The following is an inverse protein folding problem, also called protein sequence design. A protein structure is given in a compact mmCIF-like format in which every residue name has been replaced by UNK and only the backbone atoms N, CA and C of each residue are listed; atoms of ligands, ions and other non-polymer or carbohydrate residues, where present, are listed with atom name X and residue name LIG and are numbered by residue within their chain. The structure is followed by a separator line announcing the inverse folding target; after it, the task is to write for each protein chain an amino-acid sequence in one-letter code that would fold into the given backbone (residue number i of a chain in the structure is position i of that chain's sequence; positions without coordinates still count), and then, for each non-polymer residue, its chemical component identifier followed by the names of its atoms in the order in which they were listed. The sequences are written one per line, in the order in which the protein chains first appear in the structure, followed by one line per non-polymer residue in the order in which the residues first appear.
data_IF_595298673755
#
_entry.id   IF_595298673755
#
_cell.length_a   1.000
_cell.length_b   1.000
_cell.length_c   1.000
_cell.angle_alpha   90.00
_cell.angle_beta   90.00
_cell.angle_gamma   90.00
#
_symmetry.space_group_name_H-M   'P 1'
#
loop_
_entity.id
_entity.type
_entity.pdbx_description
1 polymer ?
#
# COMPACT_ATOMS: atom_id res chain seq x y z
N UNK A 1 1.57 23.32 -29.57
CA UNK A 1 2.10 22.17 -29.56
C UNK A 1 1.33 21.94 -28.40
N UNK A 2 1.11 20.36 -28.48
CA UNK A 2 1.02 19.86 -26.57
C UNK A 2 1.82 19.25 -26.21
N UNK A 3 2.36 19.87 -25.06
CA UNK A 3 3.79 19.33 -24.22
C UNK A 3 3.50 18.10 -24.06
N UNK A 4 4.40 17.32 -24.49
CA UNK A 4 4.43 15.87 -23.87
C UNK A 4 4.76 15.95 -22.50
N UNK A 5 3.91 15.48 -21.39
CA UNK A 5 4.54 14.96 -20.32
C UNK A 5 5.07 14.02 -20.04
N UNK A 6 6.14 13.81 -19.65
CA UNK A 6 6.64 12.32 -19.22
C UNK A 6 6.25 12.24 -17.75
N UNK A 7 6.45 10.66 -17.61
CA UNK A 7 6.26 10.24 -15.70
C UNK A 7 7.81 9.62 -15.70
N UNK A 8 8.11 10.28 -14.16
CA UNK A 8 9.71 9.58 -13.78
C UNK A 8 9.12 8.00 -12.62
N UNK A 9 9.05 7.12 -13.16
CA UNK A 9 9.05 5.88 -12.09
C UNK A 9 9.86 5.81 -11.65
N UNK A 10 10.17 5.55 -9.70
CA UNK A 10 10.87 5.37 -9.14
C UNK A 10 10.75 4.26 -8.49
N UNK A 11 11.59 3.49 -8.41
CA UNK A 11 11.87 1.89 -7.84
C UNK A 11 12.82 1.77 -6.74
N UNK A 12 12.74 1.67 -5.19
CA UNK A 12 13.59 1.88 -4.18
C UNK A 12 13.65 0.62 -3.78
N UNK A 13 14.50 -0.53 -3.75
CA UNK A 13 14.53 -1.36 -2.98
C UNK A 13 16.05 -1.86 -2.16
N UNK A 14 15.83 -2.46 -1.42
CA UNK A 14 17.35 -2.38 -0.70
C UNK A 14 18.50 -2.10 -1.40
N UNK A 15 18.88 -2.66 -2.26
CA UNK A 15 20.37 -2.50 -2.86
C UNK A 15 20.54 -1.23 -4.02
N UNK A 16 19.19 -0.95 -4.73
CA UNK A 16 19.55 0.07 -6.12
C UNK A 16 18.39 0.90 -6.02
N UNK A 17 18.33 2.28 -6.41
CA UNK A 17 17.31 2.96 -6.55
C UNK A 17 17.24 3.45 -8.16
N UNK A 18 16.56 2.69 -8.99
CA UNK A 18 15.78 3.37 -10.12
C UNK A 18 15.06 4.33 -10.56
N UNK A 19 15.41 4.88 -11.24
CA UNK A 19 14.68 5.96 -11.97
C UNK A 19 14.09 5.43 -13.56
N UNK A 20 13.20 5.43 -13.82
CA UNK A 20 12.95 4.95 -15.61
C UNK A 20 11.82 6.50 -15.81
N UNK A 21 12.68 7.38 -17.25
CA UNK A 21 11.21 8.17 -17.56
C UNK A 21 10.61 7.70 -18.65
N UNK A 22 9.70 7.36 -18.41
CA UNK A 22 8.80 7.38 -19.82
C UNK A 22 7.77 8.32 -20.62
N UNK A 23 7.03 8.04 -21.95
CA UNK A 23 6.27 9.07 -22.69
C UNK A 23 4.93 8.30 -22.18
N UNK A 24 4.00 9.02 -22.77
CA UNK A 24 2.48 8.01 -23.05
C UNK A 24 2.29 6.94 -23.26
N UNK A 25 3.19 6.76 -24.44
CA UNK A 25 3.15 5.42 -25.38
C UNK A 25 3.37 4.18 -25.13
N UNK A 26 4.16 4.76 -23.54
CA UNK A 26 4.58 3.42 -22.94
C UNK A 26 6.23 3.22 -23.54
N UNK A 27 6.69 4.07 -24.16
CA UNK A 27 8.11 4.34 -24.65
C UNK A 27 9.27 4.82 -23.34
N UNK A 28 10.04 3.77 -22.98
CA UNK A 28 11.10 4.14 -22.15
C UNK A 28 12.31 5.12 -22.87
N UNK A 29 12.58 6.35 -21.94
CA UNK A 29 13.58 7.26 -22.95
C UNK A 29 14.58 6.92 -21.72
N UNK A 30 14.92 7.61 -20.51
CA UNK A 30 16.10 7.50 -19.77
C UNK A 30 15.80 6.02 -18.63
N UNK A 31 17.17 5.49 -18.45
CA UNK A 31 17.29 4.55 -17.48
C UNK A 31 18.01 5.97 -16.39
N UNK A 32 18.19 5.69 -14.94
CA UNK A 32 19.24 5.99 -14.44
C UNK A 32 19.29 5.26 -13.24
N UNK A 33 20.50 4.18 -12.34
CA UNK A 33 20.49 3.73 -11.29
C UNK A 33 21.47 4.03 -10.52
N UNK A 34 21.13 3.96 -9.19
CA UNK A 34 22.50 4.38 -8.12
C UNK A 34 21.98 3.34 -6.92
N UNK A 35 23.29 3.09 -5.71
CA UNK A 35 23.26 2.44 -5.27
C UNK A 35 21.71 2.79 -4.01
N UNK A 36 21.00 2.42 -3.39
CA UNK A 36 20.20 2.56 -2.31
C UNK A 36 21.34 2.77 -0.88
N UNK A 37 21.03 4.08 -0.48
CA UNK A 37 21.77 4.25 0.68
C UNK A 37 21.22 3.92 1.94
N UNK A 38 21.20 4.44 3.11
CA UNK A 38 20.52 4.42 4.47
C UNK A 38 19.63 5.78 4.28
N UNK A 39 19.58 6.19 3.94
CA UNK A 39 19.07 7.45 3.61
C UNK A 39 18.54 7.38 2.07
N UNK A 40 16.83 7.34 2.46
CA UNK A 40 16.01 7.25 1.23
C UNK A 40 16.13 8.55 -0.06
N UNK A 41 16.43 9.90 0.53
CA UNK A 41 16.62 10.34 -0.10
C UNK A 41 18.10 10.53 -0.53
N UNK A 42 19.16 10.17 -0.38
CA UNK A 42 20.41 10.61 -0.84
C UNK A 42 20.38 9.22 -2.23
N UNK A 43 19.91 7.88 -2.34
CA UNK A 43 20.01 7.47 -3.43
C UNK A 43 19.12 8.01 -4.51
N UNK A 44 18.31 8.78 -4.38
CA UNK A 44 16.87 9.36 -4.83
C UNK A 44 17.34 10.79 -5.35
N UNK A 45 18.17 11.17 -4.80
CA UNK A 45 19.32 12.98 -5.02
C UNK A 45 20.23 12.24 -6.80
N UNK A 46 20.77 11.17 -6.64
CA UNK A 46 22.02 10.62 -7.95
C UNK A 46 21.17 10.14 -8.76
N UNK A 47 20.06 9.79 -8.90
CA UNK A 47 19.07 9.31 -10.05
C UNK A 47 18.47 10.37 -10.34
N UNK A 48 17.69 11.37 -9.38
CA UNK A 48 17.02 12.75 -10.39
C UNK A 48 18.57 13.72 -10.76
N UNK A 49 19.46 13.63 -10.52
CA UNK A 49 20.61 14.64 -10.75
C UNK A 49 20.85 13.75 -12.01
N UNK A 50 21.04 12.35 -12.66
CA UNK A 50 21.33 11.77 -13.84
C UNK A 50 20.51 12.13 -14.72
N UNK A 51 19.05 12.63 -13.99
CA UNK A 51 17.78 12.23 -15.42
C UNK A 51 17.65 13.52 -15.81
N UNK A 52 17.85 14.47 -14.35
CA UNK A 52 17.98 16.10 -14.88
C UNK A 52 19.33 16.68 -16.11
N UNK A 53 19.74 15.86 -15.98
CA UNK A 53 21.31 16.61 -16.93
C UNK A 53 21.21 17.37 -17.79
N UNK A 54 21.83 18.26 -17.89
CA UNK A 54 21.70 19.05 -19.48
C UNK A 54 21.65 18.28 -20.94
N UNK A 55 22.05 17.78 -21.11
CA UNK A 55 22.30 16.57 -22.30
C UNK A 55 21.25 15.79 -22.12
N UNK A 56 20.14 15.59 -21.73
CA UNK A 56 19.21 14.73 -21.30
C UNK A 56 18.04 15.52 -21.58
N UNK A 57 16.91 15.45 -22.57
CA UNK A 57 15.67 16.53 -23.18
C UNK A 57 14.44 16.08 -22.00
N UNK A 58 15.14 15.57 -20.56
CA UNK A 58 14.23 15.18 -20.02
C UNK A 58 13.19 17.06 -18.89
N UNK A 59 12.76 17.79 -19.78
CA UNK A 59 12.56 19.16 -18.68
C UNK A 59 11.04 18.93 -18.78
N UNK A 60 10.71 17.92 -19.18
CA UNK A 60 8.65 18.60 -19.18
C UNK A 60 8.24 16.97 -18.18
N UNK A 61 9.48 16.53 -17.27
CA UNK A 61 8.43 15.61 -15.95
C UNK A 61 7.54 16.50 -15.29
N UNK A 62 6.61 15.67 -15.55
CA UNK A 62 5.16 16.78 -15.01
C UNK A 62 4.99 15.73 -13.90
N UNK A 63 5.01 14.38 -13.66
CA UNK A 63 5.10 13.48 -12.70
C UNK A 63 6.21 12.86 -12.16
N UNK A 64 6.41 12.59 -10.70
CA UNK A 64 7.16 11.45 -10.37
C UNK A 64 6.73 10.32 -9.31
N UNK A 65 6.65 9.43 -9.48
CA UNK A 65 5.90 8.33 -8.98
C UNK A 65 7.11 7.50 -8.16
N UNK A 66 6.82 7.23 -7.03
CA UNK A 66 7.64 6.26 -6.09
C UNK A 66 6.73 4.91 -5.50
N UNK A 67 7.75 4.05 -5.96
CA UNK A 67 7.46 2.73 -5.56
C UNK A 67 8.47 2.39 -4.21
N UNK A 68 8.15 2.12 -3.45
CA UNK A 68 9.43 1.23 -2.42
C UNK A 68 9.28 0.05 -1.52
N UNK A 69 9.50 -0.35 -1.10
CA UNK A 69 10.05 -1.36 -0.37
C UNK A 69 10.16 -1.35 1.20
N UNK A 70 10.96 -0.03 1.52
CA UNK A 70 11.76 0.82 2.61
C UNK A 70 10.88 0.66 3.67
N UNK A 71 9.52 1.23 3.53
CA UNK A 71 9.11 1.10 4.84
C UNK A 71 8.67 -0.18 5.59
N UNK A 72 8.30 -1.18 4.38
CA UNK A 72 8.36 -2.60 4.95
C UNK A 72 9.07 -3.03 5.56
N UNK A 73 10.50 -2.68 4.77
CA UNK A 73 11.81 -3.35 5.26
C UNK A 73 12.30 -3.07 6.91
N UNK A 74 11.52 -1.62 6.71
CA UNK A 74 11.68 -0.79 8.41
C UNK A 74 10.84 -1.90 9.54
N UNK A 75 9.77 -2.32 9.08
CA UNK A 75 8.58 -2.86 10.05
C UNK A 75 8.99 -3.92 10.12
N UNK A 76 9.95 -4.65 9.23
CA UNK A 76 10.24 -6.16 9.31
C UNK A 76 11.43 -6.47 10.21
N UNK A 77 12.44 -5.30 10.06
CA UNK A 77 13.47 -5.15 11.12
C UNK A 77 13.17 -4.74 12.77
N UNK A 78 11.68 -3.92 12.99
CA UNK A 78 11.87 -3.16 13.78
C UNK A 78 12.89 -2.03 13.92
N UNK A 79 13.10 -1.29 13.19
CA UNK A 79 13.45 0.16 12.69
C UNK A 79 13.19 1.17 12.38
N UNK A 80 13.42 2.47 13.35
CA UNK A 80 12.81 3.81 12.81
C UNK A 80 11.36 3.65 13.16
N UNK A 81 11.00 2.96 13.98
CA UNK A 81 9.32 3.06 14.17
C UNK A 81 9.38 3.75 15.79
N UNK A 82 8.34 4.25 16.11
CA UNK A 82 7.35 4.83 17.06
C UNK A 82 6.84 4.19 17.78
N UNK A 83 6.90 4.83 19.11
CA UNK A 83 6.03 3.86 20.31
C UNK A 83 4.82 4.80 19.47
N UNK A 84 3.66 4.05 20.13
CA UNK A 84 2.46 3.90 19.72
C UNK A 84 1.64 4.01 21.36
N UNK A 85 0.64 4.83 21.52
CA UNK A 85 -0.84 4.55 22.37
C UNK A 85 -1.63 3.94 21.36
N UNK A 86 -2.22 2.67 21.47
CA UNK A 86 -3.29 2.57 20.56
C UNK A 86 -4.35 2.41 22.00
N UNK A 87 -5.36 3.07 21.31
CA UNK A 87 -6.53 3.72 22.10
C UNK A 87 -8.02 2.76 21.46
N UNK A 88 -8.06 1.41 22.26
CA UNK A 88 -9.91 1.07 21.89
C UNK A 88 -10.88 1.33 22.47
N UNK A 89 -11.72 2.26 21.40
CA UNK A 89 -13.24 2.44 22.13
C UNK A 89 -14.06 1.61 22.04
N UNK A 90 -14.46 0.63 22.37
CA UNK A 90 -15.71 -0.30 23.33
C UNK A 90 -16.22 -0.40 24.36
N UNK A 91 -17.41 -1.26 24.70
CA UNK A 91 -17.79 -1.77 25.94
C UNK A 91 -17.20 -2.64 26.52
N UNK A 92 -16.46 -3.76 25.56
CA UNK A 92 -16.10 -4.92 26.18
C UNK A 92 -14.30 -4.92 26.78
N UNK A 93 -13.73 -4.76 27.96
CA UNK A 93 -12.61 -4.91 27.90
C UNK A 93 -12.05 -6.31 26.83
N UNK A 94 -11.23 -5.80 25.95
CA UNK A 94 -10.22 -6.84 25.35
C UNK A 94 -8.75 -7.56 25.84
N UNK A 95 -8.70 -8.79 26.02
CA UNK A 95 -8.38 -9.06 26.84
C UNK A 95 -7.02 -9.58 25.77
N UNK A 96 -6.68 -9.29 24.74
CA UNK A 96 -6.23 -9.98 23.89
C UNK A 96 -5.04 -8.65 23.75
N UNK A 97 -3.48 -8.82 23.44
CA UNK A 97 -2.97 -7.54 23.84
C UNK A 97 -3.16 -7.04 22.44
N UNK A 98 -2.91 -5.70 22.20
CA UNK A 98 -1.96 -5.15 20.20
C UNK A 98 -1.34 -5.84 20.21
N UNK A 99 -0.85 -6.37 18.73
CA UNK A 99 0.09 -6.71 18.15
C UNK A 99 0.21 -8.40 19.14
N UNK A 100 -0.71 -8.78 19.44
CA UNK A 100 -0.51 -10.08 19.45
C UNK A 100 -0.15 -11.49 18.50
N UNK A 101 0.71 -11.63 18.47
CA UNK A 101 1.80 -13.44 18.25
C UNK A 101 3.02 -12.39 17.30
N UNK A 102 2.59 -11.01 17.36
CA UNK A 102 4.03 -10.37 16.67
C UNK A 102 5.18 -11.06 17.42
N UNK A 103 6.80 -10.55 16.97
CA UNK A 103 7.71 -11.36 17.08
C UNK A 103 8.16 -10.25 18.57
N UNK A 104 9.19 -10.61 19.62
CA UNK A 104 9.72 -9.46 20.71
C UNK A 104 10.34 -8.90 19.85
N UNK A 105 11.10 -9.01 19.03
CA UNK A 105 11.48 -7.73 18.13
C UNK A 105 10.75 -6.25 18.23
N UNK A 106 9.40 -7.00 16.99
CA UNK A 106 8.53 -6.11 16.87
C UNK A 106 7.79 -5.29 18.53
N UNK A 107 7.50 -6.33 19.19
CA UNK A 107 7.19 -5.04 20.58
C UNK A 107 7.60 -4.71 20.78
N UNK A 108 9.12 -5.00 21.25
CA UNK A 108 10.01 -3.83 21.86
C UNK A 108 10.39 -2.53 20.80
N UNK A 109 10.38 -2.96 19.56
CA UNK A 109 10.44 -1.91 18.77
C UNK A 109 9.47 -0.36 18.69
N UNK A 110 7.93 -0.73 18.78
CA UNK A 110 6.96 -0.03 18.51
C UNK A 110 6.78 0.35 19.90
N UNK A 111 6.63 -0.93 21.17
CA UNK A 111 6.55 -0.07 22.67
C UNK A 111 4.75 0.14 22.36
N UNK A 112 3.56 -0.87 22.78
CA UNK A 112 2.52 -0.30 22.47
C UNK A 112 2.09 -0.24 23.81
N UNK A 113 1.48 1.62 24.44
CA UNK A 113 0.92 1.58 25.44
C UNK A 113 -0.67 1.38 25.45
N UNK A 114 -1.22 0.27 25.65
CA UNK A 114 -2.92 0.23 25.29
C UNK A 114 -3.67 1.03 26.33
N UNK A 115 -4.40 2.04 25.59
CA UNK A 115 -5.63 2.47 26.60
C UNK A 115 -7.13 1.53 25.66
N UNK A 116 -7.79 1.39 26.99
CA UNK A 116 -9.78 1.53 27.19
C UNK A 116 -10.32 2.28 27.03
N UNK A 117 -10.99 3.08 26.08
CA UNK A 117 -11.76 4.00 26.28
C UNK A 117 -13.35 3.67 26.30
N UNK A 118 -13.90 3.34 27.19
CA UNK A 118 -15.66 3.20 27.00
C UNK A 118 -16.20 4.02 26.36
N UNK A 119 -17.05 3.58 25.08
CA UNK A 119 -17.79 3.84 23.62
C UNK A 119 -17.76 2.58 22.87
N UNK A 120 -18.09 3.72 21.96
CA UNK A 120 -18.37 2.67 20.79
C UNK A 120 -19.51 2.77 19.91
N UNK A 121 -19.73 2.03 18.74
CA UNK A 121 -21.35 1.78 18.21
C UNK A 121 -21.80 0.41 18.61
N UNK A 122 -22.79 0.25 18.31
CA UNK A 122 -23.67 -1.21 17.93
C UNK A 122 -23.26 -1.36 16.69
N UNK A 123 -23.79 -2.56 16.09
CA UNK A 123 -23.77 -3.32 14.83
C UNK A 123 -24.57 -2.72 13.73
N UNK A 124 -25.76 -1.62 14.58
CA UNK A 124 -26.71 -0.87 13.46
C UNK A 124 -26.26 0.69 13.89
N UNK A 125 -25.23 0.62 13.92
CA UNK A 125 -24.13 2.22 14.44
C UNK A 125 -24.53 3.21 15.12
N UNK A 126 -25.73 2.94 15.92
CA UNK A 126 -26.09 3.72 16.94
C UNK A 126 -25.26 3.86 18.26
N UNK A 127 -24.95 4.78 18.83
CA UNK A 127 -24.24 4.89 20.09
C UNK A 127 -24.38 3.87 21.16
N UNK A 128 -23.57 3.12 21.30
CA UNK A 128 -23.92 1.97 22.22
C UNK A 128 -23.16 2.49 23.98
N UNK A 129 -22.35 3.65 23.83
CA UNK A 129 -22.01 4.43 25.06
C UNK A 129 -21.16 5.68 24.34
N UNK A 130 -21.17 7.15 24.72
CA UNK A 130 -20.78 8.13 24.31
C UNK A 130 -19.06 8.22 25.02
N UNK A 131 -18.07 8.50 24.21
CA UNK A 131 -16.84 8.17 25.03
C UNK A 131 -16.80 9.52 25.79
N UNK A 132 -16.14 9.38 27.30
CA UNK A 132 -15.53 10.37 28.23
C UNK A 132 -14.64 10.84 28.10
N UNK A 133 -14.37 12.55 27.55
CA UNK A 133 -13.13 13.40 27.59
C UNK A 133 -11.75 12.81 28.28
N UNK A 134 -12.88 13.34 29.36
CA UNK A 134 -12.11 13.22 31.51
C UNK A 134 -11.28 11.76 31.15
N UNK A 135 -11.63 10.51 30.87
CA UNK A 135 -11.14 9.67 31.16
C UNK A 135 -9.55 9.91 30.21
N UNK A 136 -10.15 10.31 29.13
CA UNK A 136 -9.10 10.33 27.65
C UNK A 136 -8.34 11.15 28.63
N UNK A 137 -8.17 12.25 28.96
CA UNK A 137 -6.93 13.53 29.58
C UNK A 137 -6.77 12.58 30.56
N UNK A 138 -7.48 11.99 31.25
CA UNK A 138 -6.79 11.41 32.32
C UNK A 138 -5.72 10.76 32.49
N UNK A 139 -5.94 9.35 31.27
CA UNK A 139 -4.55 8.87 30.47
C UNK A 139 -3.77 9.67 30.17
N UNK A 140 -3.61 10.73 29.37
CA UNK A 140 -2.91 11.10 28.92
C UNK A 140 -1.37 11.57 29.52
N UNK A 141 -2.29 12.21 30.68
CA UNK A 141 -1.64 13.32 31.86
C UNK A 141 -0.75 12.14 32.30
N UNK A 142 -1.05 10.64 32.32
CA UNK A 142 -0.83 9.85 33.02
C UNK A 142 1.01 9.09 32.17
N UNK A 143 0.52 9.57 30.79
CA UNK A 143 2.07 9.20 29.99
C UNK A 143 2.47 10.21 29.06
N UNK A 144 2.16 11.41 29.28
CA UNK A 144 2.88 12.46 29.28
C UNK A 144 4.38 12.62 29.45
N UNK A 145 5.54 12.04 30.09
CA UNK A 145 6.70 11.78 30.26
C UNK A 145 6.96 10.82 29.40
N UNK A 146 6.35 10.08 28.69
CA UNK A 146 6.55 8.64 28.05
C UNK A 146 7.04 9.52 26.07
N UNK A 147 6.74 11.11 26.36
CA UNK A 147 7.08 11.76 24.86
C UNK A 147 6.16 11.01 23.51
N UNK A 148 5.15 10.50 23.96
CA UNK A 148 4.54 9.63 23.02
C UNK A 148 3.59 11.05 21.98
N UNK A 149 3.57 10.80 20.61
CA UNK A 149 3.06 11.63 19.81
C UNK A 149 2.85 11.07 18.85
N UNK A 150 2.57 9.39 18.87
CA UNK A 150 1.75 8.58 17.60
C UNK A 150 0.46 7.84 18.28
N UNK A 151 -0.26 8.22 17.43
CA UNK A 151 -1.78 7.48 18.27
C UNK A 151 -2.30 6.31 17.20
N UNK A 152 -3.45 5.03 17.37
CA UNK A 152 -3.51 4.36 16.60
C UNK A 152 -5.18 4.50 17.78
N UNK A 153 -6.13 4.56 16.53
CA UNK A 153 -7.81 4.69 17.38
C UNK A 153 -8.61 3.23 16.94
N UNK A 154 -9.09 2.86 17.72
CA UNK A 154 -9.39 1.73 16.57
C UNK A 154 -11.17 1.49 17.50
N UNK A 155 -12.06 1.84 16.90
CA UNK A 155 -13.62 2.06 17.38
C UNK A 155 -14.06 0.58 17.22
N UNK A 156 -14.88 0.29 17.95
CA UNK A 156 -16.16 -1.02 17.99
C UNK A 156 -17.61 -0.52 16.65
N UNK A 157 -17.19 -1.43 15.40
CA UNK A 157 -18.38 -0.96 14.55
C UNK A 157 -17.86 0.27 13.96
N UNK A 158 -16.82 1.20 14.32
CA UNK A 158 -16.02 2.37 13.23
C UNK A 158 -15.70 2.23 11.94
N UNK A 159 -16.38 1.20 10.96
CA UNK A 159 -16.75 1.13 9.57
C UNK A 159 -18.45 1.21 8.98
N UNK A 160 -19.02 1.25 10.47
CA UNK A 160 -20.66 1.80 10.11
C UNK A 160 -20.81 2.74 10.77
N UNK A 161 -20.07 3.66 11.79
CA UNK A 161 -20.62 5.02 12.57
C UNK A 161 -18.94 5.13 13.26
N UNK A 162 -18.12 6.10 12.23
CA UNK A 162 -16.55 6.46 12.59
C UNK A 162 -16.94 7.79 13.46
N UNK A 163 -18.07 8.63 13.97
CA UNK A 163 -18.31 9.48 15.01
C UNK A 163 -17.11 9.53 16.39
N UNK A 164 -16.74 7.80 16.59
CA UNK A 164 -16.31 8.27 18.06
C UNK A 164 -14.76 7.94 17.75
N UNK A 165 -14.17 7.88 16.88
CA UNK A 165 -12.96 7.76 16.19
C UNK A 165 -12.85 9.12 15.67
N UNK A 166 -13.66 9.46 15.34
CA UNK A 166 -13.08 11.57 15.00
C UNK A 166 -13.31 12.09 15.80
N UNK A 167 -13.95 11.89 17.39
CA UNK A 167 -14.34 12.96 18.46
C UNK A 167 -13.22 12.35 19.26
N UNK A 168 -12.27 11.43 19.00
CA UNK A 168 -11.79 11.44 20.03
C UNK A 168 -10.25 12.07 19.28
N UNK A 169 -9.66 11.65 17.61
CA UNK A 169 -8.90 12.42 17.50
C UNK A 169 -9.08 13.91 17.41
N UNK A 170 -10.19 14.49 17.23
CA UNK A 170 -10.48 16.34 17.86
C UNK A 170 -9.96 16.13 19.21
N UNK A 171 -10.35 15.67 19.97
CA UNK A 171 -9.85 15.47 21.75
C UNK A 171 -7.86 15.40 21.92
N UNK A 172 -7.95 14.52 21.16
CA UNK A 172 -5.99 14.21 21.19
C UNK A 172 -4.98 15.20 20.71
N UNK A 173 -5.71 15.86 19.41
CA UNK A 173 -4.96 17.00 19.04
C UNK A 173 -5.35 18.77 19.74
N UNK A 174 -6.18 18.50 20.50
CA UNK A 174 -6.35 19.65 21.47
C UNK A 174 -5.61 19.16 22.77
N UNK A 175 -5.16 17.94 23.17
CA UNK A 175 -4.92 17.78 24.57
C UNK A 175 -3.16 18.08 24.48
N UNK A 176 -3.12 17.18 23.43
CA UNK A 176 -1.42 16.91 22.98
C UNK A 176 -1.03 18.02 21.91
N UNK A 177 -1.44 18.52 21.10
CA UNK A 177 -1.40 19.45 20.13
C UNK A 177 -1.00 18.74 18.84
N UNK A 178 -0.96 19.60 17.78
CA UNK A 178 -1.16 19.39 16.08
C UNK A 178 -0.15 18.67 15.79
N UNK A 179 1.06 18.54 16.55
CA UNK A 179 2.35 17.56 16.21
C UNK A 179 2.64 16.36 15.90
N UNK A 180 0.88 16.11 17.03
CA UNK A 180 1.00 14.51 17.05
C UNK A 180 0.53 13.72 15.67
N UNK A 181 0.85 12.64 15.50
CA UNK A 181 -0.15 11.63 14.73
C UNK A 181 -1.30 10.77 14.77
N UNK A 182 -1.85 10.46 14.53
CA UNK A 182 -3.16 10.00 14.97
C UNK A 182 -3.44 9.07 13.79
N UNK A 183 -4.12 7.84 13.92
CA UNK A 183 -4.38 6.96 12.94
C UNK A 183 -5.53 6.37 13.46
N UNK A 184 -6.69 6.53 12.43
CA UNK A 184 -8.03 6.28 12.39
C UNK A 184 -8.18 4.93 11.93
N UNK A 185 -8.84 3.67 12.60
CA UNK A 185 -8.61 2.21 11.90
C UNK A 185 -9.94 2.22 10.84
N UNK A 186 -10.92 3.07 10.77
CA UNK A 186 -11.70 3.14 9.84
C UNK A 186 -11.48 3.62 8.95
N UNK A 187 -10.04 4.19 8.10
CA UNK A 187 -9.52 4.87 7.25
C UNK A 187 -8.75 3.70 6.66
N UNK A 188 -8.28 3.01 7.77
CA UNK A 188 -7.02 1.91 6.98
C UNK A 188 -7.92 0.31 6.27
N UNK A 189 -8.57 0.39 7.44
CA UNK A 189 -9.30 -1.56 6.95
C UNK A 189 -10.32 -1.39 6.95
N UNK A 190 -10.74 -3.18 6.85
CA UNK A 190 -11.83 -3.90 6.58
C UNK A 190 -12.60 -4.13 8.06
N UNK A 191 -13.24 -5.48 7.39
CA UNK A 191 -14.15 -5.94 8.87
C UNK A 191 -12.61 -6.59 9.54
N UNK A 192 -12.98 -6.56 10.76
CA UNK A 192 -11.93 -7.46 12.08
C UNK A 192 -11.12 -6.13 13.04
N UNK A 193 -11.68 -6.47 14.04
CA UNK A 193 -11.24 -5.24 14.79
C UNK A 193 -9.49 -5.33 15.31
N UNK A 194 -9.32 -6.36 15.08
CA UNK A 194 -7.68 -6.77 16.03
C UNK A 194 -6.83 -6.61 14.16
N UNK A 195 -7.48 -6.45 13.41
CA UNK A 195 -6.56 -6.16 11.92
C UNK A 195 -6.59 -5.00 11.83
N UNK A 196 -7.26 -4.15 12.22
CA UNK A 196 -7.37 -2.92 11.98
C UNK A 196 -6.91 -2.44 13.41
N UNK A 197 -6.86 -2.59 14.16
CA UNK A 197 -6.04 -2.00 15.37
C UNK A 197 -4.64 -2.34 14.99
N UNK A 198 -4.06 -3.12 14.51
CA UNK A 198 -2.76 -4.15 14.16
C UNK A 198 -2.22 -3.14 12.85
N UNK A 199 -3.29 -2.70 11.48
CA UNK A 199 -2.93 -1.83 10.70
C UNK A 199 -2.56 -0.79 11.14
N UNK A 200 -3.49 0.29 12.24
CA UNK A 200 -3.53 1.37 12.61
C UNK A 200 -1.99 1.85 13.55
N UNK A 201 -1.79 0.32 14.01
CA UNK A 201 -0.60 0.98 14.95
C UNK A 201 0.84 0.79 14.03
N UNK A 202 0.88 -0.15 13.06
CA UNK A 202 2.10 -0.16 12.39
C UNK A 202 2.03 1.43 11.38
N UNK A 203 0.49 1.94 10.90
CA UNK A 203 1.28 2.89 10.12
C UNK A 203 1.27 4.34 11.30
N UNK A 204 0.72 4.25 12.49
CA UNK A 204 1.02 5.38 13.40
C UNK A 204 2.42 5.26 13.76
N UNK A 205 3.14 4.06 13.67
CA UNK A 205 4.81 3.84 14.13
C UNK A 205 5.39 4.46 13.12
N UNK A 206 5.29 4.53 11.61
CA UNK A 206 5.70 4.77 10.59
C UNK A 206 5.51 6.29 10.62
N UNK A 207 4.41 6.50 10.86
CA UNK A 207 4.11 8.10 10.59
C UNK A 207 5.13 9.44 10.45
N UNK A 208 6.02 9.11 11.61
CA UNK A 208 7.17 9.97 11.63
C UNK A 208 8.45 9.97 10.82
N UNK A 209 8.24 8.51 10.54
CA UNK A 209 9.30 7.98 9.97
C UNK A 209 9.29 8.41 8.59
N UNK A 210 8.42 8.13 8.06
CA UNK A 210 8.41 8.66 6.71
C UNK A 210 8.10 10.11 6.29
N UNK A 211 7.68 10.96 7.24
CA UNK A 211 7.90 12.66 7.22
C UNK A 211 9.10 13.08 7.10
N UNK A 212 10.24 12.29 7.87
CA UNK A 212 11.57 12.30 8.01
C UNK A 212 12.22 12.06 6.65
N UNK A 213 12.05 10.80 6.52
CA UNK A 213 12.51 10.23 4.84
C UNK A 213 12.09 10.97 3.58
N UNK A 214 11.41 11.97 3.95
CA UNK A 214 10.67 12.25 2.61
C UNK A 214 11.14 13.93 2.81
N UNK A 215 11.17 14.49 3.85
CA UNK A 215 11.31 16.16 4.38
C UNK A 215 12.78 16.45 3.46
N UNK A 216 12.34 17.40 2.25
CA UNK A 216 13.50 17.95 1.55
C UNK A 216 13.35 17.37 -0.13
N UNK A 217 12.17 16.44 0.23
CA UNK A 217 12.04 15.63 -1.25
C UNK A 217 11.43 16.63 -2.12
N UNK A 218 10.66 17.50 -2.04
CA UNK A 218 10.03 18.62 -2.62
C UNK A 218 11.25 19.47 -3.37
N UNK A 219 11.71 19.99 -2.34
CA UNK A 219 12.88 20.83 -2.09
C UNK A 219 14.22 20.20 -3.61
N UNK A 220 14.49 19.07 -3.14
CA UNK A 220 15.79 18.18 -3.91
C UNK A 220 14.83 18.24 -5.44
N UNK A 221 13.73 17.99 -5.83
CA UNK A 221 13.86 18.21 -6.92
C UNK A 221 13.39 19.41 -7.20
N UNK A 222 13.06 20.85 -6.67
CA UNK A 222 12.99 21.99 -7.44
C UNK A 222 14.29 22.35 -7.22
N UNK A 223 15.18 21.85 -7.02
CA UNK A 223 16.73 22.54 -6.90
C UNK A 223 16.87 22.06 -7.95
N UNK A 224 16.91 20.73 -8.96
CA UNK A 224 17.42 19.73 -9.86
C UNK A 224 16.21 20.38 -10.95
N UNK A 225 15.81 21.49 -10.86
CA UNK A 225 14.64 22.00 -11.96
C UNK A 225 13.30 21.31 -12.44
N UNK A 226 13.00 20.21 -11.29
CA UNK A 226 11.68 19.32 -11.78
C UNK A 226 10.73 20.25 -10.82
N UNK A 227 9.63 20.59 -11.42
CA UNK A 227 8.53 20.51 -11.12
C UNK A 227 7.40 19.87 -11.37
N UNK A 228 7.48 18.86 -10.98
CA UNK A 228 6.24 17.61 -10.86
C UNK A 228 5.80 17.63 -9.89
N UNK A 229 4.35 16.86 -10.30
CA UNK A 229 3.82 16.37 -8.80
C UNK A 229 4.08 15.28 -8.50
N UNK A 230 4.23 14.64 -6.96
CA UNK A 230 4.73 13.83 -6.38
C UNK A 230 3.80 12.52 -6.07
N UNK A 231 3.72 11.18 -6.07
CA UNK A 231 2.96 10.52 -5.53
C UNK A 231 3.86 9.32 -5.41
N UNK A 232 2.94 8.78 -4.48
CA UNK A 232 3.62 6.84 -4.42
C UNK A 232 2.70 6.04 -4.69
N UNK A 233 3.17 4.70 -5.30
CA UNK A 233 2.79 3.55 -5.22
C UNK A 233 1.99 2.66 -4.26
N UNK A 234 0.81 2.42 -3.90
CA UNK A 234 -0.10 1.46 -3.07
C UNK A 234 0.28 -0.07 -3.27
N UNK A 235 0.32 -0.54 -1.99
CA UNK A 235 0.62 -1.95 -2.31
C UNK A 235 -0.35 -3.02 -2.73
N UNK A 236 -1.41 -2.20 -3.40
CA UNK A 236 -2.64 -2.55 -4.56
C UNK A 236 -2.00 -2.39 -6.12
N UNK A 237 -0.75 -1.76 -6.27
CA UNK A 237 -0.26 -1.21 -7.74
C UNK A 237 -1.04 0.22 -8.15
N UNK A 238 -1.88 0.68 -7.34
CA UNK A 238 -2.28 1.94 -7.73
C UNK A 238 -1.54 3.12 -6.76
N UNK A 239 -1.63 4.46 -7.42
CA UNK A 239 -1.26 5.31 -7.27
C UNK A 239 -2.10 6.20 -5.46
N UNK A 240 -1.23 6.81 -5.02
CA UNK A 240 -1.31 7.65 -3.80
C UNK A 240 -0.56 8.90 -3.42
N UNK A 241 -1.57 9.99 -3.77
CA UNK A 241 -0.90 11.48 -3.16
C UNK A 241 0.05 11.78 -2.28
N UNK A 242 0.56 12.95 -2.85
CA UNK A 242 2.05 12.56 -1.40
C UNK A 242 1.54 12.84 -0.08
N UNK A 243 0.45 13.93 0.38
CA UNK A 243 0.07 13.96 1.47
C UNK A 243 -0.88 12.98 2.04
N UNK A 244 -2.00 12.31 1.48
CA UNK A 244 -2.19 10.96 1.56
C UNK A 244 -1.10 9.49 1.92
N UNK A 245 0.04 9.37 1.21
CA UNK A 245 1.25 9.09 1.68
C UNK A 245 1.70 8.98 3.14
N UNK A 246 1.51 10.85 3.43
CA UNK A 246 2.61 10.79 4.61
C UNK A 246 1.34 10.51 5.69
N UNK A 247 0.28 10.65 5.31
CA UNK A 247 -1.03 10.37 6.38
C UNK A 247 -1.32 9.02 6.66
N UNK A 248 -0.91 8.21 5.62
CA UNK A 248 -1.07 6.32 5.19
C UNK A 248 0.37 6.15 4.94
N UNK A 249 1.17 6.08 5.69
CA UNK A 249 2.92 5.32 5.02
C UNK A 249 2.02 3.89 5.21
N UNK A 250 1.64 3.22 5.44
CA UNK A 250 1.67 1.82 5.87
C UNK A 250 1.30 0.76 4.25
N UNK A 251 0.35 1.94 3.55
CA UNK A 251 -0.44 1.80 1.78
C UNK A 251 0.97 1.55 1.02
N UNK A 252 1.91 2.08 1.25
CA UNK A 252 3.04 2.05 0.10
C UNK A 252 3.74 0.70 0.60
N UNK A 253 3.59 0.00 1.78
CA UNK A 253 4.31 -1.03 1.73
C UNK A 253 4.10 -2.10 1.16
N UNK A 254 4.67 -2.71 0.56
CA UNK A 254 5.23 -3.41 -0.30
C UNK A 254 4.31 -3.20 -2.02
N UNK A 255 4.55 -2.31 -1.88
CA UNK A 255 4.00 -1.51 -3.96
C UNK A 255 4.63 -2.06 -4.41
N UNK A 256 6.05 -2.33 -4.16
CA UNK A 256 7.17 -2.36 -5.58
C UNK A 256 6.65 -4.05 -5.90
N UNK A 257 6.28 -4.80 -5.29
CA UNK A 257 5.96 -5.94 -5.98
C UNK A 257 4.52 -5.98 -7.34
N UNK A 258 3.59 -5.46 -6.49
CA UNK A 258 2.38 -4.76 -7.46
C UNK A 258 2.70 -4.27 -8.39
N UNK A 259 4.28 -2.99 -8.40
CA UNK A 259 4.65 -2.26 -9.38
C UNK A 259 5.20 -3.25 -10.58
N UNK A 260 5.95 -4.54 -10.05
CA UNK A 260 6.67 -5.36 -11.09
C UNK A 260 5.62 -6.36 -11.63
N UNK A 261 4.44 -6.55 -11.15
CA UNK A 261 3.39 -7.26 -11.76
C UNK A 261 2.78 -6.43 -12.79
N UNK A 262 2.76 -5.44 -12.86
CA UNK A 262 1.85 -4.34 -13.34
C UNK A 262 2.67 -4.05 -14.52
N UNK A 263 4.10 -3.90 -14.41
CA UNK A 263 5.44 -3.49 -15.24
C UNK A 263 5.56 -4.91 -16.39
N UNK A 264 5.47 -6.31 -15.58
CA UNK A 264 5.38 -6.84 -16.66
C UNK A 264 4.26 -7.23 -17.30
N UNK A 265 3.41 -7.21 -16.81
CA UNK A 265 1.92 -7.32 -17.86
C UNK A 265 2.40 -5.67 -18.81
N UNK A 266 2.59 -4.43 -18.53
CA UNK A 266 3.22 -3.68 -19.95
C UNK A 266 4.51 -4.35 -20.85
N UNK A 267 5.02 -4.90 -20.19
CA UNK A 267 6.07 -5.42 -21.28
C UNK A 267 6.41 -6.19 -22.03
N UNK A 268 5.05 -7.37 -21.82
CA UNK A 268 4.69 -8.96 -22.42
C UNK A 268 3.07 -8.74 -23.32
N UNK A 269 2.47 -7.46 -22.36
CA UNK A 269 1.08 -7.59 -22.70
C UNK A 269 0.27 -8.73 -22.78
N UNK A 270 0.34 -9.32 -21.36
CA UNK A 270 -0.36 -10.26 -21.13
C UNK A 270 -0.79 -9.61 -19.71
N UNK A 271 -2.09 -9.79 -19.75
CA UNK A 271 -3.14 -9.49 -18.65
C UNK A 271 -3.60 -10.43 -17.87
N UNK A 272 -3.75 -12.17 -17.74
CA UNK A 272 -3.58 -12.98 -17.41
C UNK A 272 -2.85 -13.56 -17.21
N UNK A 273 -1.69 -13.77 -16.02
CA UNK A 273 -0.24 -14.60 -16.33
C UNK A 273 0.11 -15.28 -14.61
N UNK A 274 0.90 -16.02 -14.57
CA UNK A 274 2.12 -15.99 -13.26
C UNK A 274 3.07 -15.70 -13.07
N UNK A 275 3.22 -14.66 -12.69
CA UNK A 275 4.73 -13.78 -12.39
C UNK A 275 5.67 -14.33 -11.24
N UNK A 276 7.08 -14.53 -11.54
CA UNK A 276 7.85 -15.14 -10.88
C UNK A 276 8.78 -13.53 -10.79
N UNK A 277 8.52 -12.84 -9.69
CA UNK A 277 9.54 -11.56 -9.56
C UNK A 277 10.65 -11.89 -8.69
N UNK A 278 12.22 -12.09 -9.11
CA UNK A 278 13.16 -12.62 -8.13
C UNK A 278 14.23 -11.53 -7.88
N UNK A 279 14.06 -10.71 -6.67
CA UNK A 279 14.98 -9.44 -6.51
C UNK A 279 16.06 -10.16 -5.64
N UNK A 280 16.96 -10.36 -5.88
CA UNK A 280 18.51 -10.88 -5.00
C UNK A 280 17.90 -12.03 -4.38
N UNK A 281 18.17 -12.19 -3.26
CA UNK A 281 17.79 -13.40 -2.38
C UNK A 281 16.21 -14.06 -1.87
N UNK A 282 15.33 -13.03 -2.72
CA UNK A 282 13.67 -13.14 -2.81
C UNK A 282 13.13 -13.52 -4.07
N UNK A 283 12.45 -14.67 -4.03
CA UNK A 283 11.30 -14.85 -5.57
C UNK A 283 9.83 -14.31 -4.35
N UNK A 284 9.21 -13.76 -5.15
CA UNK A 284 7.94 -13.44 -5.04
C UNK A 284 6.80 -13.95 -6.07
N UNK A 285 6.10 -14.80 -5.64
CA UNK A 285 5.30 -15.51 -7.01
C UNK A 285 4.10 -15.29 -6.81
N UNK A 286 3.24 -15.03 -7.81
CA UNK A 286 1.58 -14.62 -8.06
C UNK A 286 1.23 -14.51 -8.74
N UNK A 287 0.22 -13.99 -9.00
CA UNK A 287 -0.75 -13.81 -10.37
C UNK A 287 -1.38 -12.40 -10.80
N UNK A 288 -0.78 -12.10 -12.03
CA UNK A 288 -2.58 -11.15 -12.59
C UNK A 288 -3.44 -11.67 -12.61
N UNK A 289 -4.35 -10.47 -12.78
CA UNK A 289 -5.49 -10.71 -13.06
C UNK A 289 -6.47 -9.67 -14.29
N UNK A 290 -6.62 -9.72 -15.07
CA UNK A 290 -6.92 -8.30 -15.80
C UNK A 290 -6.21 -7.48 -15.90
N UNK A 291 -4.82 -7.26 -15.90
CA UNK A 291 -4.16 -6.83 -15.76
C UNK A 291 -3.29 -5.94 -14.08
N UNK A 292 -4.06 -6.59 -12.94
CA UNK A 292 -3.86 -6.23 -11.93
C UNK A 292 -3.50 -7.19 -11.11
N UNK A 293 -2.69 -6.70 -9.77
CA UNK A 293 -2.02 -8.06 -9.23
C UNK A 293 -3.70 -8.86 -8.85
N UNK A 294 -3.35 -9.80 -8.04
CA UNK A 294 -4.19 -10.48 -7.50
C UNK A 294 -4.58 -10.21 -6.14
N UNK A 295 -5.70 -9.73 -5.54
CA UNK A 295 -5.52 -9.32 -4.24
C UNK A 295 -6.05 -10.74 -3.33
N UNK A 296 -5.16 -10.81 -2.07
CA UNK A 296 -5.29 -11.66 -1.40
C UNK A 296 -6.28 -11.42 -0.61
N UNK A 297 -7.14 -12.41 0.03
CA UNK A 297 -8.61 -12.16 0.39
C UNK A 297 -8.95 -11.96 1.96
N UNK A 298 -8.10 -13.02 2.43
CA UNK A 298 -7.93 -13.20 3.81
C UNK A 298 -6.53 -13.19 4.80
N UNK A 299 -6.07 -13.39 5.93
CA UNK A 299 -4.75 -13.85 6.71
C UNK A 299 -3.62 -13.00 5.94
N UNK A 300 -3.89 -11.50 5.80
CA UNK A 300 -3.21 -10.81 5.67
C UNK A 300 -2.33 -10.68 6.61
N UNK A 301 -0.74 -10.61 6.77
CA UNK A 301 0.27 -10.36 8.00
C UNK A 301 1.16 -9.66 7.32
N UNK A 302 1.30 -8.55 8.29
CA UNK A 302 2.81 -7.98 8.24
C UNK A 302 3.95 -8.13 9.49
N UNK A 303 4.90 -8.57 9.36
CA UNK A 303 6.08 -8.96 10.55
C UNK A 303 5.58 -9.71 11.37
N UNK A 304 4.78 -10.83 10.70
CA UNK A 304 3.56 -11.90 11.43
C UNK A 304 2.67 -11.93 11.80
N UNK A 305 2.28 -10.58 11.98
CA UNK A 305 0.69 -9.97 12.97
C UNK A 305 -0.26 -9.78 11.82
N UNK A 306 -1.39 -10.16 11.90
CA UNK A 306 -2.29 -10.05 10.92
C UNK A 306 -3.19 -8.39 10.68
N UNK A 307 -3.26 -7.91 9.97
CA UNK A 307 -3.40 -6.91 9.34
C UNK A 307 -4.79 -6.88 8.19
N UNK A 308 -5.37 -5.41 8.73
CA UNK A 308 -6.38 -5.41 7.39
C UNK A 308 -6.20 -4.21 6.47
N UNK A 309 -5.33 -5.23 5.20
CA UNK A 309 -4.91 -4.20 4.43
C UNK A 309 -5.22 -5.04 2.93
N UNK A 310 -5.18 -4.04 1.51
CA UNK A 310 -5.03 -4.86 0.50
C UNK A 310 -3.78 -5.01 -0.35
N UNK A 311 -3.38 -6.16 -0.51
CA UNK A 311 -2.16 -6.45 -1.03
C UNK A 311 -2.23 -7.73 -1.91
N UNK A 312 -1.30 -7.34 -3.07
CA UNK A 312 -0.77 -8.78 -3.79
C UNK A 312 -1.12 -10.11 -2.90
N UNK A 313 -1.53 -11.15 -3.76
CA UNK A 313 -1.68 -13.03 -2.98
C UNK A 313 -0.38 -12.74 -3.43
N UNK A 314 0.69 -12.88 -2.87
CA UNK A 314 1.64 -13.82 -2.95
C UNK A 314 2.74 -14.90 -2.51
N UNK A 315 3.43 -15.74 -3.00
CA UNK A 315 4.14 -16.68 -2.19
C UNK A 315 5.60 -16.24 -2.03
N UNK A 316 6.18 -15.72 -0.83
CA UNK A 316 8.12 -15.30 -0.75
C UNK A 316 8.46 -16.62 -0.88
N UNK A 317 9.28 -16.82 -1.16
CA UNK A 317 10.22 -17.81 -1.27
C UNK A 317 11.92 -17.16 -1.18
N UNK A 318 12.91 -17.71 -0.01
CA UNK A 318 14.25 -17.55 -0.10
C UNK A 318 14.44 -18.41 -1.16
N UNK A 319 15.59 -17.54 -2.13
CA UNK A 319 16.65 -17.80 -3.00
C UNK A 319 17.70 -17.70 -2.19
N UNK A 320 18.11 -19.33 -2.61
CA UNK A 320 19.64 -19.76 -2.24
C UNK A 320 20.78 -19.15 -3.56
N UNK A 321 21.38 -18.22 -3.02
CA UNK A 321 22.52 -17.55 -3.92
C UNK A 321 23.86 -18.93 -4.32
N UNK A 322 23.80 -19.67 -3.15
CA UNK A 322 24.32 -20.65 -4.09
C UNK A 322 24.18 -21.25 -5.16
N UNK A 323 24.96 -21.42 -6.13
CA UNK A 323 24.57 -22.51 -7.30
C UNK A 323 24.29 -23.49 -7.37
N UNK A 324 25.08 -24.41 -6.49
CA UNK A 324 24.90 -25.98 -5.84
C UNK A 324 23.34 -25.92 -5.83
N UNK A 325 22.66 -25.14 -4.94
CA UNK A 325 21.15 -24.97 -4.84
C UNK A 325 20.18 -24.40 -5.72
N UNK A 326 20.59 -24.63 -6.97
CA UNK A 326 19.50 -23.88 -7.86
C UNK A 326 18.65 -24.96 -8.08
N UNK A 327 18.62 -26.20 -7.82
CA UNK A 327 17.84 -27.34 -7.93
C UNK A 327 16.98 -27.41 -7.37
N UNK A 328 17.09 -27.18 -6.09
CA UNK A 328 16.32 -26.77 -5.01
C UNK A 328 15.10 -25.72 -4.84
N UNK A 329 15.92 -24.47 -5.87
CA UNK A 329 15.00 -23.24 -5.97
C UNK A 329 13.93 -23.43 -6.90
N UNK A 330 14.99 -24.32 -7.97
CA UNK A 330 13.60 -24.17 -9.04
C UNK A 330 12.77 -25.15 -8.43
N UNK A 331 12.52 -26.11 -7.70
CA UNK A 331 11.29 -27.03 -7.20
C UNK A 331 10.65 -26.30 -6.88
N UNK A 332 11.52 -25.34 -5.36
CA UNK A 332 10.51 -24.25 -4.94
C UNK A 332 9.76 -23.41 -5.77
N UNK A 333 10.15 -22.83 -7.04
CA UNK A 333 9.44 -21.94 -7.61
C UNK A 333 7.89 -22.95 -8.17
N UNK A 334 8.34 -24.17 -8.54
CA UNK A 334 7.73 -24.80 -9.66
C UNK A 334 6.32 -24.94 -8.51
N UNK A 335 6.39 -25.40 -7.11
CA UNK A 335 5.69 -25.95 -6.63
C UNK A 335 4.59 -24.28 -6.27
N UNK A 336 5.47 -23.64 -6.21
CA UNK A 336 4.90 -21.96 -5.87
C UNK A 336 3.98 -21.72 -6.77
N UNK A 337 4.10 -21.71 -8.18
CA UNK A 337 3.41 -21.16 -9.69
C UNK A 337 2.51 -22.09 -9.47
N UNK A 338 2.37 -23.19 -9.25
CA UNK A 338 1.17 -24.60 -9.08
C UNK A 338 -0.18 -23.67 -8.18
N UNK A 339 0.43 -23.03 -7.42
CA UNK A 339 -0.65 -22.46 -6.13
C UNK A 339 -1.45 -21.90 -7.32
N UNK A 340 -0.96 -20.76 -7.99
CA UNK A 340 -1.84 -19.76 -8.92
C UNK A 340 -2.45 -20.02 -10.19
N UNK A 341 -1.56 -21.26 -10.84
CA UNK A 341 -2.30 -21.82 -12.09
C UNK A 341 -3.59 -22.44 -12.06
N UNK A 342 -4.09 -21.72 -12.77
CA UNK A 342 -5.99 -22.92 -12.98
C UNK A 342 -5.94 -24.56 -13.21
N UNK A 343 -6.41 -24.80 -12.95
CA UNK A 343 -6.83 -26.57 -13.27
C UNK A 343 -6.95 -26.59 -14.78
N UNK A 344 -7.57 -26.13 -15.33
CA UNK A 344 -8.27 -26.26 -16.92
C UNK A 344 -7.12 -25.88 -18.35
N UNK A 345 -6.54 -24.18 -17.63
CA UNK A 345 -5.87 -23.62 -19.08
C UNK A 345 -4.84 -22.74 -17.99
N UNK A 346 -3.32 -23.60 -18.58
CA UNK A 346 -2.33 -22.82 -17.71
C UNK A 346 -1.78 -22.02 -18.12
N UNK A 347 -1.67 -20.26 -17.12
CA UNK A 347 -1.55 -19.26 -17.45
C UNK A 347 -0.20 -18.82 -18.06
N UNK A 348 0.15 -18.09 -19.22
CA UNK A 348 1.58 -17.93 -18.98
C UNK A 348 2.44 -17.79 -18.10
N UNK A 349 4.14 -18.07 -17.57
CA UNK A 349 4.41 -17.54 -16.60
C UNK A 349 5.45 -16.59 -16.84
N UNK A 350 5.88 -15.69 -16.32
CA UNK A 350 7.08 -14.55 -16.56
C UNK A 350 7.56 -14.09 -15.43
N UNK A 351 8.95 -14.58 -15.96
CA UNK A 351 9.80 -14.13 -14.69
C UNK A 351 10.09 -13.11 -15.26
N UNK A 352 10.67 -11.85 -13.74
CA UNK A 352 11.21 -10.42 -14.22
C UNK A 352 11.96 -10.36 -12.58
N UNK A 353 12.84 -9.33 -12.32
CA UNK A 353 13.30 -9.07 -11.61
C UNK A 353 15.08 -9.06 -12.05
N UNK A 354 15.60 -8.57 -10.93
CA UNK A 354 17.51 -8.62 -11.57
C UNK A 354 17.93 -9.87 -11.22
N UNK A 355 17.21 -10.74 -10.31
CA UNK A 355 17.92 -12.16 -9.85
C UNK A 355 17.27 -13.05 -11.26
N UNK A 356 16.15 -12.99 -11.91
CA UNK A 356 15.70 -13.71 -12.51
C UNK A 356 16.59 -14.18 -13.57
N UNK A 357 17.65 -13.81 -14.33
CA UNK A 357 18.54 -14.05 -15.60
C UNK A 357 19.07 -15.20 -14.92
N UNK A 358 19.42 -15.58 -13.20
CA UNK A 358 20.08 -16.73 -13.53
C UNK A 358 19.46 -18.26 -12.94
N UNK A 359 18.21 -17.58 -12.84
CA UNK A 359 17.04 -18.97 -12.66
C UNK A 359 16.44 -18.95 -13.83
N UNK A 360 16.25 -18.01 -14.49
CA UNK A 360 15.02 -18.12 -15.94
C UNK A 360 15.79 -19.10 -16.88
N UNK A 361 17.24 -19.50 -17.15
CA UNK A 361 17.56 -20.40 -18.41
C UNK A 361 17.40 -21.97 -18.29
N UNK A 362 17.16 -22.06 -16.47
CA UNK A 362 17.49 -23.62 -16.19
C UNK A 362 16.05 -23.67 -15.97
N UNK A 363 15.05 -22.65 -15.62
CA UNK A 363 13.73 -23.11 -15.33
C UNK A 363 12.61 -23.62 -16.68
N UNK A 364 12.33 -24.53 -16.25
CA UNK A 364 10.93 -25.05 -17.88
C UNK A 364 9.64 -25.26 -17.08
N UNK A 365 8.81 -25.18 -17.78
CA UNK A 365 7.30 -25.32 -17.30
C UNK A 365 6.53 -26.35 -18.54
N UNK A 366 6.25 -27.78 -18.35
CA UNK A 366 5.44 -28.20 -19.32
C UNK A 366 4.60 -27.72 -20.51
N UNK A 367 3.41 -27.50 -19.16
CA UNK A 367 2.10 -26.99 -19.70
C UNK A 367 1.97 -25.49 -20.17
N UNK A 368 2.89 -24.64 -19.88
CA UNK A 368 2.71 -23.61 -20.17
C UNK A 368 3.98 -22.92 -20.56
N UNK A 369 4.05 -21.88 -21.54
CA UNK A 369 4.92 -20.46 -21.85
C UNK A 369 5.23 -19.93 -20.88
N UNK A 370 6.68 -19.93 -21.10
CA UNK A 370 7.79 -19.24 -20.12
C UNK A 370 8.61 -18.31 -20.81
N UNK A 371 8.14 -17.08 -20.20
CA UNK A 371 8.27 -15.85 -20.83
C UNK A 371 9.60 -14.61 -19.52
N UNK A 372 10.73 -14.52 -20.58
CA UNK A 372 11.44 -13.35 -20.08
C UNK A 372 11.93 -11.80 -20.76
N UNK A 373 10.67 -10.75 -20.68
CA UNK A 373 10.92 -10.13 -20.85
C UNK A 373 12.43 -8.82 -21.74
N UNK A 374 12.53 -8.33 -22.11
CA UNK A 374 13.25 -7.05 -22.02
C UNK A 374 13.36 -6.48 -21.21
N UNK A 375 14.18 -5.53 -20.40
CA UNK A 375 14.00 -4.71 -19.38
C UNK A 375 13.52 -5.09 -17.94
N UNK A 376 13.44 -6.70 -17.68
CA UNK A 376 12.66 -7.36 -16.77
C UNK A 376 13.37 -7.06 -15.25
N UNK A 377 14.42 -6.15 -15.87
CA UNK A 377 15.29 -5.45 -14.05
C UNK A 377 14.57 -4.49 -13.70
N UNK A 378 13.96 -3.75 -14.93
CA UNK A 378 13.31 -2.58 -14.65
C UNK A 378 12.35 -2.26 -14.09
N UNK A 379 11.43 -3.56 -13.99
CA UNK A 379 10.44 -3.82 -13.82
C UNK A 379 9.10 -2.93 -13.15
N UNK A 380 10.09 -2.95 -11.66
CA UNK A 380 8.97 -1.95 -10.77
C UNK A 380 9.07 -0.62 -11.15
N UNK A 381 10.04 -0.22 -11.32
CA UNK A 381 9.44 1.51 -12.26
C UNK A 381 9.08 1.59 -13.21
N UNK A 382 8.89 1.08 -14.29
CA UNK A 382 8.29 0.65 -15.10
C UNK A 382 7.11 0.67 -15.01
N UNK A 383 6.38 -0.62 -14.00
CA UNK A 383 5.62 -0.26 -13.05
C UNK A 383 4.76 1.10 -12.38
N UNK A 384 5.60 1.71 -11.84
CA UNK A 384 5.50 2.68 -11.11
C UNK A 384 5.09 3.49 -12.22
N UNK A 385 5.37 4.18 -13.01
CA UNK A 385 4.94 4.73 -14.41
C UNK A 385 3.94 4.83 -15.28
N UNK A 386 3.19 3.62 -15.10
CA UNK A 386 1.77 2.75 -15.60
C UNK A 386 0.76 3.22 -14.26
N UNK A 387 1.35 3.28 -13.26
CA UNK A 387 -0.04 2.64 -12.46
C UNK A 387 -0.94 4.51 -12.00
N UNK A 388 -2.47 3.94 -11.70
CA UNK A 388 -3.53 4.49 -11.80
C UNK A 388 -3.69 5.18 -10.79
N UNK A 389 -4.86 6.47 -10.49
CA UNK A 389 -4.79 6.33 -9.15
C UNK A 389 -5.81 5.74 -8.69
N UNK A 390 -6.25 5.18 -7.67
CA UNK A 390 -7.61 4.81 -7.20
C UNK A 390 -8.24 5.39 -5.80
N UNK A 391 -9.53 5.02 -6.17
CA UNK A 391 -10.54 5.57 -4.80
C UNK A 391 -11.26 4.08 -4.63
N UNK A 392 -11.13 3.73 -2.95
CA UNK A 392 -12.02 2.79 -2.65
C UNK A 392 -13.23 3.30 -1.39
N UNK A 393 -14.23 2.19 -1.65
CA UNK A 393 -14.78 2.26 -0.61
C UNK A 393 -15.04 0.91 0.31
N UNK A 394 -14.88 0.88 1.44
CA UNK A 394 -14.98 -0.82 1.77
C UNK A 394 -15.87 -0.24 3.29
N UNK A 395 -17.38 -0.53 3.65
CA UNK A 395 -17.92 -0.28 4.29
C UNK A 395 -19.16 -1.50 4.63
N UNK A 396 -19.90 -1.11 5.37
CA UNK A 396 -21.05 -2.13 5.76
C UNK A 396 -22.44 -0.74 6.08
N UNK A 397 -23.28 -1.10 5.34
CA UNK A 397 -24.91 -0.81 4.96
C UNK A 397 -25.78 -1.21 5.69
N UNK A 398 -26.72 -0.94 6.57
CA UNK A 398 -27.79 -1.38 6.69
C UNK A 398 -28.83 -0.81 5.53
N UNK A 399 -29.30 -2.08 4.93
CA UNK A 399 -30.19 -1.37 3.88
C UNK A 399 -31.78 -1.99 3.80
N UNK A 400 -32.90 -1.77 3.48
CA UNK A 400 -34.15 -2.36 2.95
C UNK A 400 -33.83 -2.79 1.41
N UNK A 401 -34.92 -3.67 0.84
CA UNK A 401 -34.82 -4.29 -0.18
C UNK A 401 -34.79 -3.02 -1.03
N UNK A 402 -35.87 -2.08 -1.21
CA UNK A 402 -36.04 -1.20 -1.76
C UNK A 402 -34.84 -0.03 -2.51
N UNK A 403 -34.10 0.00 -1.13
CA UNK A 403 -33.03 1.28 -1.37
C UNK A 403 -31.38 0.51 -1.57
N UNK A 404 -31.51 -0.89 -1.74
CA UNK A 404 -30.20 -1.64 -2.33
C UNK A 404 -29.91 -0.85 -3.27
N UNK A 405 -29.85 -0.88 -4.48
CA UNK A 405 -29.51 0.02 -5.89
C UNK A 405 -28.91 0.98 -5.61
N UNK A 406 -29.62 2.10 -4.66
CA UNK A 406 -29.10 3.46 -4.69
C UNK A 406 -28.41 3.46 -3.82
N UNK A 407 -28.81 2.39 -2.05
CA UNK A 407 -26.99 2.49 -1.87
C UNK A 407 -25.61 2.04 -2.11
N UNK A 408 -25.58 0.80 -2.98
CA UNK A 408 -24.87 0.22 -4.23
C UNK A 408 -24.01 1.12 -5.15
N UNK A 409 -25.42 2.75 -5.78
CA UNK A 409 -24.62 3.50 -6.14
C UNK A 409 -24.38 4.74 -5.48
N UNK A 410 -24.49 4.73 -4.21
CA UNK A 410 -23.96 5.81 -3.58
C UNK A 410 -22.50 5.31 -2.82
N UNK A 411 -22.44 4.04 -3.05
CA UNK A 411 -20.90 3.70 -2.59
C UNK A 411 -19.61 3.73 -3.90
N UNK A 412 -20.25 3.74 -4.93
CA UNK A 412 -19.57 3.64 -6.35
C UNK A 412 -19.33 5.46 -6.47
N UNK A 413 -20.20 6.27 -6.39
CA UNK A 413 -20.39 7.95 -6.49
C UNK A 413 -19.04 7.54 -5.47
N UNK A 414 -18.92 7.93 -4.28
CA UNK A 414 -18.03 7.97 -3.06
C UNK A 414 -16.88 7.16 -3.56
N UNK A 415 -16.57 6.25 -3.92
CA UNK A 415 -15.19 5.60 -4.50
C UNK A 415 -14.79 6.43 -5.57
N UNK A 416 -15.32 6.75 -6.74
CA UNK A 416 -14.96 8.00 -7.71
C UNK A 416 -14.64 8.89 -7.23
N UNK A 417 -15.48 9.84 -6.59
CA UNK A 417 -14.84 10.77 -5.36
C UNK A 417 -13.41 10.63 -4.78
N UNK A 418 -13.12 9.75 -4.48
CA UNK A 418 -12.53 9.49 -3.63
C UNK A 418 -10.98 9.32 -4.73
N UNK A 419 -11.00 8.70 -5.90
CA UNK A 419 -10.01 8.40 -6.71
C UNK A 419 -9.74 9.86 -7.47
N UNK A 420 -10.90 10.84 -7.50
CA UNK A 420 -10.93 12.14 -8.15
C UNK A 420 -10.07 13.29 -6.90
N UNK A 421 -10.33 12.89 -5.81
CA UNK A 421 -9.60 13.77 -4.73
C UNK A 421 -8.08 13.07 -4.58
N UNK A 422 -7.64 11.95 -4.99
CA UNK A 422 -6.57 11.43 -4.71
C UNK A 422 -5.51 11.82 -6.41
N UNK A 423 -6.54 12.62 -7.05
CA UNK A 423 -5.47 13.21 -8.69
C UNK A 423 -5.89 12.58 -9.67
N UNK A 424 -7.19 11.53 -9.94
CA UNK A 424 -7.61 11.43 -10.88
C UNK A 424 -8.39 12.34 -11.72
N UNK A 425 -8.14 11.73 -13.17
CA UNK A 425 -8.99 12.74 -14.00
C UNK A 425 -10.34 12.27 -14.38
N UNK A 426 -11.50 12.99 -13.69
CA UNK A 426 -12.88 13.08 -14.02
C UNK A 426 -13.61 12.47 -15.15
N UNK A 427 -12.49 12.69 -16.22
CA UNK A 427 -12.92 11.82 -17.28
C UNK A 427 -12.26 10.35 -17.54
N UNK A 428 -11.62 9.96 -16.49
CA UNK A 428 -11.16 8.78 -17.00
C UNK A 428 -11.40 7.51 -15.99
N UNK A 429 -12.18 8.11 -14.95
CA UNK A 429 -12.66 7.88 -13.60
C UNK A 429 -13.71 6.57 -13.96
N UNK A 430 -13.71 5.03 -13.56
CA UNK A 430 -14.52 4.49 -13.95
C UNK A 430 -14.64 3.44 -12.77
N UNK A 431 -15.48 2.77 -12.39
CA UNK A 431 -15.90 1.53 -11.08
C UNK A 431 -15.22 0.37 -11.84
N UNK A 432 -14.00 -0.13 -11.07
CA UNK A 432 -13.33 -1.52 -11.53
C UNK A 432 -13.91 -3.00 -11.50
N UNK A 433 -14.46 -2.69 -9.62
CA UNK A 433 -14.97 -4.08 -8.55
C UNK A 433 -16.26 -3.22 -7.96
N UNK A 434 -17.16 -3.88 -7.72
CA UNK A 434 -17.84 -4.18 -7.18
C UNK A 434 -18.02 -5.18 -6.52
N UNK A 435 -18.01 -5.57 -5.18
CA UNK A 435 -18.05 -6.66 -4.15
C UNK A 435 -18.89 -6.21 -3.44
N UNK A 436 -20.08 -6.78 -2.99
CA UNK A 436 -21.53 -7.30 -2.36
C UNK A 436 -21.77 -8.73 -1.69
N UNK A 437 -21.37 -8.14 -0.10
CA UNK A 437 -21.26 -9.31 0.45
C UNK A 437 -22.74 -9.04 1.84
N UNK A 438 -23.75 -10.04 1.74
CA UNK A 438 -24.54 -10.11 2.46
C UNK A 438 -23.83 -10.91 3.96
N UNK A 439 -23.99 -9.71 5.02
CA UNK A 439 -23.84 -10.27 6.25
C UNK A 439 -24.51 -11.55 7.26
N UNK A 440 -24.04 -12.61 6.75
CA UNK A 440 -25.09 -13.37 7.88
C UNK A 440 -25.57 -13.37 8.98
N UNK A 441 -26.49 -14.36 9.88
CA UNK A 441 -26.84 -14.27 11.12
C UNK A 441 -26.98 -12.71 11.44
N UNK A 442 -27.93 -11.69 10.26
CA UNK A 442 -27.95 -10.49 11.07
C UNK A 442 -29.57 -10.69 11.11
N UNK A 443 -30.31 -9.92 12.25
CA UNK A 443 -31.44 -9.56 12.15
C UNK A 443 -32.06 -8.87 11.29
N UNK A 444 -31.51 -8.04 10.59
CA UNK A 444 -31.78 -6.99 9.41
C UNK A 444 -30.37 -6.70 8.25
N UNK A 445 -31.39 -6.55 7.04
CA UNK A 445 -30.33 -6.86 5.86
C UNK A 445 -29.28 -5.67 5.50
N UNK A 446 -27.89 -6.50 6.49
CA UNK A 446 -27.04 -6.05 6.58
C UNK A 446 -25.72 -6.34 5.28
N UNK A 447 -25.46 -5.14 4.44
CA UNK A 447 -24.43 -5.78 3.85
C UNK A 447 -23.17 -4.62 3.64
N UNK A 448 -21.96 -5.43 3.56
CA UNK A 448 -20.73 -5.10 3.37
C UNK A 448 -20.90 -4.79 2.04
N UNK A 449 -20.00 -3.52 1.29
CA UNK A 449 -19.92 -2.96 0.61
C UNK A 449 -18.65 -2.45 -0.29
N UNK A 450 -17.62 -3.21 -0.79
CA UNK A 450 -16.32 -3.01 -1.29
C UNK A 450 -16.82 -2.56 -2.87
N UNK A 451 -15.97 -1.37 -3.31
CA UNK A 451 -16.27 -0.49 -4.36
C UNK A 451 -14.95 -0.28 -4.71
N UNK A 452 -13.86 -0.30 -5.89
CA UNK A 452 -12.97 0.09 -6.24
C UNK A 452 -12.99 0.88 -7.53
N UNK A 453 -13.00 2.02 -7.19
CA UNK A 453 -12.66 3.01 -8.83
C UNK A 453 -11.31 3.61 -9.44
N UNK A 454 -10.89 3.48 -10.62
CA UNK A 454 -9.56 3.80 -10.90
C UNK A 454 -9.68 4.80 -11.74
N UNK A 455 -8.55 5.37 -12.25
CA UNK A 455 -8.64 6.41 -13.17
C UNK A 455 -7.02 6.57 -13.84
N UNK A 456 -6.51 7.75 -14.67
CA UNK A 456 -5.76 8.19 -15.05
C UNK A 456 -5.66 9.20 -14.54
N UNK A 457 -4.44 9.91 -14.09
CA UNK A 457 -4.14 11.22 -13.69
C UNK A 457 -4.21 12.42 -14.44
N UNK A 458 -4.69 13.56 -13.62
CA UNK A 458 -5.27 14.58 -14.54
C UNK A 458 -4.18 15.57 -14.81
N UNK A 459 -3.66 15.83 -16.39
CA UNK A 459 -2.56 16.46 -16.76
C UNK A 459 -2.96 17.82 -16.80
N UNK A 460 -4.43 18.14 -16.60
CA UNK A 460 -4.72 19.30 -17.01
C UNK A 460 -4.56 20.79 -16.01
N UNK A 461 -3.86 20.10 -15.10
CA UNK A 461 -3.59 21.19 -14.00
C UNK A 461 -2.52 22.14 -14.06
N UNK A 462 -1.08 21.62 -14.84
CA UNK A 462 0.26 22.29 -15.26
C UNK A 462 0.01 23.04 -15.90
N UNK A 463 -1.03 24.57 -15.74
CA UNK A 463 -1.02 25.82 -16.18
C UNK A 463 -0.33 26.80 -15.22
#
# INVERSE_FOLDING_TARGET
MAYIVLRLGIDINSKTTTGIVMNRDGAILHVAKSPTQKDLLAGLSEVIKEITAPDKSCTSIGEVIIGTDYFANLVEKGERLSKVCSIRIGQAKNTIPPLYGASDLIQKAIEVIPFQLYGGHEMDGRSSLQPARHDLETFLETIREEGINSFAITGAFSLVNPAHENIVEQWIREIVGDDCTVTKSHMLGSIGFLERENSSIFNAALSKTILRSVEGLQDLMHQNGLHAKIYFTQNDGSLLGYESALQYPIRTCGSRISNSFRGASLLTGLNDCVIVDICQSKASIGALERGFPKEKRRNMKMAGVPVSLQMSDVTNLTISEDRTADDNNLDAIYHAIQRFQPRFEPLPIVFVGDGSDRIFPSFKYPWSDVLHPAEFENVSAIGACIAQVSGAVDRIYWVDEEDRDKTIQIAKEEAIQAAIAEGASPKTVFVQRVEINPIAYMPTKAIRIKVKAIGTLDFQHLR
#
